data_IF_057212273574
#
_entry.id   IF_057212273574
#
_cell.length_a   1.000
_cell.length_b   1.000
_cell.length_c   1.000
_cell.angle_alpha   90.00
_cell.angle_beta   90.00
_cell.angle_gamma   90.00
#
_symmetry.space_group_name_H-M   'P 1'
#
loop_
_entity.id
_entity.type
_entity.pdbx_description
1 polymer ?
#
# COMPACT_ATOMS: atom_id res chain seq x y z
N UNK A 1 2.92 -5.35 103.86
CA UNK A 1 2.37 -5.76 102.66
C UNK A 1 1.95 -4.75 101.81
N UNK A 2 2.46 -4.44 101.06
CA UNK A 2 2.30 -4.08 99.50
C UNK A 2 3.07 -2.98 98.49
N UNK A 3 4.17 -3.61 97.97
CA UNK A 3 5.55 -2.68 97.25
C UNK A 3 4.34 -1.92 96.25
N UNK A 4 4.49 -0.54 95.71
CA UNK A 4 3.58 -0.47 94.28
C UNK A 4 5.23 -0.11 93.51
N UNK A 5 5.21 -1.01 92.21
CA UNK A 5 5.52 -0.68 91.23
C UNK A 5 5.23 -0.23 90.24
N UNK A 6 6.44 0.95 89.76
CA UNK A 6 6.02 1.86 89.17
C UNK A 6 6.33 1.42 87.46
N UNK A 7 5.44 0.91 86.51
CA UNK A 7 6.07 0.39 85.36
C UNK A 7 6.41 1.93 84.27
N UNK A 8 7.43 2.13 84.04
CA UNK A 8 7.82 3.12 82.63
C UNK A 8 7.59 3.05 81.64
N UNK A 9 6.44 3.15 80.47
CA UNK A 9 6.12 2.38 79.25
C UNK A 9 7.69 3.54 78.69
N UNK A 10 7.90 2.83 77.92
CA UNK A 10 8.73 3.29 76.54
C UNK A 10 8.23 3.01 75.12
N UNK A 11 8.07 4.28 74.53
CA UNK A 11 7.38 4.00 73.57
C UNK A 11 8.57 4.34 72.47
N UNK A 12 8.53 3.20 71.31
CA UNK A 12 9.13 3.03 70.15
C UNK A 12 8.72 3.83 69.04
N UNK A 13 9.49 4.31 68.55
CA UNK A 13 8.25 5.24 67.41
C UNK A 13 8.65 4.40 65.85
N UNK A 14 7.03 4.08 65.75
CA UNK A 14 7.51 3.20 64.04
C UNK A 14 7.37 4.32 62.84
N UNK A 15 8.21 4.56 62.36
CA UNK A 15 8.34 5.29 61.26
C UNK A 15 7.65 4.20 59.98
N UNK A 16 6.58 4.97 59.60
CA UNK A 16 5.97 4.46 58.03
C UNK A 16 6.69 4.63 56.78
N UNK A 17 8.05 4.44 56.41
CA UNK A 17 7.86 4.06 55.14
C UNK A 17 6.78 4.53 54.18
N UNK A 18 6.06 5.04 53.36
CA UNK A 18 5.63 5.22 52.13
C UNK A 18 6.21 4.64 51.11
N UNK A 19 6.12 3.79 50.53
CA UNK A 19 6.39 2.81 49.29
C UNK A 19 5.76 3.34 48.30
N UNK A 20 6.22 4.57 47.60
CA UNK A 20 5.80 4.80 46.05
C UNK A 20 6.02 3.87 45.24
N UNK A 21 4.50 2.96 45.27
CA UNK A 21 4.55 2.08 43.99
C UNK A 21 4.80 3.11 42.39
N UNK A 22 5.86 2.99 42.41
CA UNK A 22 6.14 3.66 40.63
C UNK A 22 5.03 2.32 39.66
N UNK A 23 4.02 2.96 39.51
CA UNK A 23 3.23 1.89 37.96
C UNK A 23 3.90 2.23 36.98
N UNK A 24 4.11 0.94 36.34
CA UNK A 24 4.97 1.73 34.93
C UNK A 24 3.84 1.42 33.87
N UNK A 25 3.55 2.69 33.90
CA UNK A 25 2.25 2.88 32.26
C UNK A 25 3.34 2.53 31.24
N UNK A 26 2.95 1.38 30.73
CA UNK A 26 2.84 0.65 29.18
C UNK A 26 2.67 2.14 28.52
N UNK A 27 3.78 2.66 27.60
CA UNK A 27 3.22 3.69 26.39
C UNK A 27 2.63 2.64 25.69
N UNK A 28 1.24 2.86 25.24
CA UNK A 28 0.64 2.47 23.98
C UNK A 28 1.60 2.71 22.91
N UNK A 29 2.22 1.48 22.45
CA UNK A 29 2.28 2.32 20.71
C UNK A 29 0.86 2.53 20.11
N UNK A 30 1.09 3.77 19.62
CA UNK A 30 0.00 3.52 18.13
C UNK A 30 -0.31 2.81 17.97
N UNK A 31 -1.40 2.90 17.28
CA UNK A 31 -2.13 1.74 16.35
C UNK A 31 -1.12 1.67 15.31
N UNK A 32 -0.37 0.76 15.30
CA UNK A 32 0.28 0.46 13.45
C UNK A 32 -0.22 0.79 12.46
N UNK A 33 -0.17 1.87 11.62
CA UNK A 33 -0.56 2.04 10.51
C UNK A 33 -0.84 0.29 9.51
N UNK A 34 -1.53 0.30 8.67
CA UNK A 34 -1.46 -0.84 7.55
C UNK A 34 -0.02 -0.95 7.24
N UNK A 35 0.52 -2.09 6.90
CA UNK A 35 1.18 -2.93 6.10
C UNK A 35 1.18 -2.55 4.37
N UNK A 36 2.33 -2.27 4.48
CA UNK A 36 2.13 -1.11 2.99
C UNK A 36 2.92 -2.47 1.91
N UNK A 37 2.16 -2.96 0.68
CA UNK A 37 3.05 -4.08 -0.24
C UNK A 37 3.19 -2.73 -1.33
N UNK A 38 4.32 -2.24 -1.78
CA UNK A 38 5.30 -1.34 -2.95
C UNK A 38 5.44 -3.21 -3.77
N UNK A 39 4.80 -2.69 -5.05
CA UNK A 39 4.36 -3.71 -6.13
C UNK A 39 5.58 -3.17 -7.40
N UNK A 40 6.63 -3.93 -8.25
CA UNK A 40 7.29 -3.48 -9.10
C UNK A 40 6.86 -3.02 -10.69
N UNK A 41 6.88 -2.27 -11.80
CA UNK A 41 6.79 -2.60 -12.80
C UNK A 41 7.38 -3.63 -13.61
N UNK A 42 6.83 -3.66 -14.72
CA UNK A 42 7.55 -4.29 -15.79
C UNK A 42 9.03 -4.45 -15.87
N UNK A 43 9.82 -5.62 -16.01
CA UNK A 43 11.53 -5.72 -15.98
C UNK A 43 12.38 -5.50 -14.95
N UNK A 44 11.36 -5.17 -13.96
CA UNK A 44 12.44 -4.87 -12.18
C UNK A 44 12.32 -6.65 -11.87
N UNK A 45 11.67 -7.55 -11.97
CA UNK A 45 11.88 -8.60 -11.33
C UNK A 45 13.05 -8.96 -11.43
N UNK A 46 13.45 -9.86 -10.26
CA UNK A 46 14.86 -10.39 -9.72
C UNK A 46 16.19 -9.27 -10.48
N UNK A 47 15.19 -8.25 -9.99
CA UNK A 47 16.18 -6.96 -9.63
C UNK A 47 16.66 -6.48 -8.61
N UNK A 48 15.33 -6.91 -7.54
CA UNK A 48 15.30 -6.39 -6.68
C UNK A 48 16.60 -6.64 -5.11
N UNK A 49 18.18 -7.24 -5.26
CA UNK A 49 19.22 -7.34 -4.20
C UNK A 49 20.02 -5.82 -5.70
N UNK A 50 19.69 -5.71 -6.47
CA UNK A 50 20.36 -4.53 -7.78
C UNK A 50 19.81 -3.80 -7.70
N UNK A 51 18.60 -3.06 -7.35
CA UNK A 51 17.17 -2.21 -7.78
C UNK A 51 16.74 -2.11 -6.32
N UNK A 52 17.68 -2.09 -5.29
CA UNK A 52 17.23 -0.81 -4.44
C UNK A 52 16.96 0.49 -4.47
N UNK A 53 17.78 1.03 -5.58
CA UNK A 53 17.34 2.34 -5.41
C UNK A 53 15.87 2.71 -5.91
N UNK A 54 14.93 1.75 -6.41
CA UNK A 54 13.61 2.25 -7.51
C UNK A 54 12.91 2.93 -6.19
N UNK A 55 12.94 2.02 -5.60
CA UNK A 55 11.35 2.15 -4.18
C UNK A 55 12.15 3.15 -3.06
N UNK A 56 13.03 2.90 -2.73
CA UNK A 56 14.12 3.44 -1.72
C UNK A 56 13.35 4.59 -0.84
N UNK A 57 13.41 5.96 -1.80
CA UNK A 57 12.60 6.75 -1.27
C UNK A 57 11.17 7.10 -0.81
N UNK A 58 10.83 5.89 -1.31
CA UNK A 58 9.11 5.61 -1.08
C UNK A 58 8.89 4.70 0.59
N UNK A 59 9.94 4.17 0.31
CA UNK A 59 9.83 2.93 1.37
C UNK A 59 10.19 3.66 2.56
N UNK A 60 11.11 4.72 2.31
CA UNK A 60 11.95 5.14 3.59
C UNK A 60 10.56 6.17 4.25
N UNK A 61 9.91 6.99 3.33
CA UNK A 61 9.10 7.85 3.18
C UNK A 61 7.90 6.96 4.12
N UNK A 62 7.20 6.04 4.01
CA UNK A 62 6.15 5.42 4.17
C UNK A 62 6.73 4.31 5.36
N UNK A 63 7.57 4.06 5.78
CA UNK A 63 8.17 4.07 7.03
C UNK A 63 8.67 4.87 8.30
N UNK A 64 8.76 5.84 7.50
CA UNK A 64 8.67 6.97 8.94
C UNK A 64 7.53 7.78 8.79
N UNK A 65 6.60 7.13 8.15
CA UNK A 65 5.10 7.55 8.25
C UNK A 65 4.40 5.98 9.59
N UNK A 66 5.16 5.50 9.95
CA UNK A 66 4.57 4.24 10.60
C UNK A 66 3.98 2.95 9.95
N UNK A 67 4.08 3.07 8.59
CA UNK A 67 3.57 1.84 7.85
C UNK A 67 4.63 0.97 7.66
N UNK A 68 4.44 -0.33 8.35
CA UNK A 68 5.15 -1.54 8.30
C UNK A 68 5.41 -1.74 6.27
N UNK A 69 6.54 -1.99 6.04
CA UNK A 69 7.08 -1.73 4.40
C UNK A 69 7.39 -3.01 3.93
N UNK A 70 6.59 -3.54 3.08
CA UNK A 70 6.98 -5.09 2.30
C UNK A 70 7.06 -4.85 0.76
N UNK A 71 8.14 -5.15 0.48
CA UNK A 71 8.11 -5.11 -1.46
C UNK A 71 7.95 -6.65 -2.16
N UNK A 72 7.39 -6.79 -2.85
CA UNK A 72 7.05 -7.65 -3.55
C UNK A 72 8.21 -8.17 -4.65
N UNK A 73 8.51 -8.87 -4.53
CA UNK A 73 9.45 -9.74 -5.94
C UNK A 73 8.52 -10.21 -6.62
N UNK A 74 8.39 -9.94 -7.82
CA UNK A 74 7.33 -10.50 -9.07
C UNK A 74 8.10 -11.32 -9.85
N UNK A 75 7.44 -12.41 -9.73
CA UNK A 75 7.99 -13.99 -10.35
C UNK A 75 8.42 -13.88 -12.25
N UNK A 76 7.85 -12.53 -12.36
CA UNK A 76 7.99 -12.11 -14.24
C UNK A 76 6.91 -11.17 -14.77
N UNK A 77 6.51 -11.18 -15.99
CA UNK A 77 5.80 -10.51 -17.12
C UNK A 77 4.38 -10.72 -17.16
N UNK A 78 3.97 -11.60 -16.43
CA UNK A 78 2.44 -12.37 -16.10
C UNK A 78 1.88 -11.93 -15.35
N UNK A 79 0.86 -11.18 -15.18
CA UNK A 79 0.07 -10.15 -14.02
C UNK A 79 -0.55 -11.42 -13.17
N UNK A 80 -1.16 -12.50 -13.40
CA UNK A 80 -2.08 -13.59 -12.83
C UNK A 80 -1.18 -14.08 -11.41
N UNK A 81 0.65 -14.70 -12.72
CA UNK A 81 1.17 -14.70 -11.19
C UNK A 81 1.51 -14.17 -10.61
N UNK A 82 1.98 -12.91 -10.77
CA UNK A 82 2.44 -11.97 -10.06
C UNK A 82 1.55 -11.32 -8.74
N UNK A 83 0.25 -11.46 -9.19
CA UNK A 83 -0.92 -11.41 -8.37
C UNK A 83 -1.02 -12.20 -7.34
N UNK A 84 -0.50 -13.23 -7.62
CA UNK A 84 -0.48 -14.93 -6.79
C UNK A 84 0.54 -14.46 -5.73
N UNK A 85 1.53 -14.02 -6.13
CA UNK A 85 3.11 -13.36 -5.33
C UNK A 85 2.59 -12.44 -4.55
N UNK A 86 1.45 -11.54 -4.69
CA UNK A 86 1.24 -10.13 -3.51
C UNK A 86 0.39 -11.14 -3.11
N UNK A 87 -0.85 -11.81 -3.13
CA UNK A 87 -1.62 -12.62 -2.38
C UNK A 87 -1.02 -13.31 -1.07
N UNK A 88 0.19 -13.76 -1.39
CA UNK A 88 0.83 -14.29 -0.29
C UNK A 88 1.73 -13.75 0.33
N UNK A 89 2.38 -12.18 0.03
CA UNK A 89 2.93 -11.21 0.90
C UNK A 89 1.97 -10.58 1.57
N UNK A 90 0.36 -10.65 0.72
CA UNK A 90 -0.45 -10.10 1.86
C UNK A 90 -0.99 -10.43 2.73
N UNK A 91 -1.07 -11.96 2.40
CA UNK A 91 -1.58 -12.82 3.73
C UNK A 91 -0.34 -13.13 4.90
N UNK A 92 1.18 -12.73 4.61
CA UNK A 92 2.18 -12.93 5.43
C UNK A 92 1.70 -11.40 6.07
N UNK A 93 2.21 -9.94 5.36
CA UNK A 93 2.09 -8.88 5.99
C UNK A 93 0.92 -8.67 7.11
N UNK A 94 -0.27 -9.28 6.95
CA UNK A 94 -1.70 -9.27 7.66
C UNK A 94 -1.49 -10.40 8.75
N UNK A 95 -0.82 -11.37 8.43
CA UNK A 95 -0.85 -12.26 9.83
C UNK A 95 0.58 -11.79 10.94
N UNK A 96 1.71 -11.13 10.53
CA UNK A 96 2.41 -10.42 10.94
C UNK A 96 1.80 -9.51 11.75
N UNK A 97 1.04 -8.90 11.22
CA UNK A 97 0.49 -7.68 11.74
C UNK A 97 -1.11 -7.86 12.51
N UNK A 98 -1.21 -8.89 12.94
CA UNK A 98 -2.09 -9.55 14.17
C UNK A 98 -3.87 -9.28 13.05
N UNK A 99 -3.72 -9.86 11.48
CA UNK A 99 -5.23 -9.81 11.25
C UNK A 99 -5.11 -8.17 10.46
N UNK A 100 -4.10 -7.61 10.54
CA UNK A 100 -4.21 -6.21 10.04
C UNK A 100 -4.72 -5.75 8.52
N UNK A 101 -5.47 -5.17 7.95
CA UNK A 101 -6.00 -4.88 6.41
C UNK A 101 -4.36 -4.26 5.78
N UNK A 102 -4.32 -4.22 4.43
CA UNK A 102 -3.13 -4.03 3.72
C UNK A 102 -3.54 -3.25 2.63
N UNK A 103 -2.39 -2.25 2.67
CA UNK A 103 -2.52 -1.22 1.45
C UNK A 103 -1.29 -1.50 0.34
N UNK A 104 -2.06 -1.75 -0.91
CA UNK A 104 -1.24 -2.00 -2.31
C UNK A 104 -0.68 -0.51 -2.74
N UNK A 105 0.53 -0.32 -2.97
CA UNK A 105 1.03 0.79 -4.10
C UNK A 105 1.99 -0.52 -5.23
N UNK A 106 1.18 0.12 -6.56
CA UNK A 106 1.64 -0.70 -7.55
C UNK A 106 2.12 0.58 -8.71
N UNK A 107 3.37 0.40 -9.07
CA UNK A 107 3.98 1.01 -10.32
C UNK A 107 3.67 0.04 -11.32
N UNK A 108 3.45 1.26 -12.09
CA UNK A 108 3.59 0.84 -13.81
C UNK A 108 2.65 -0.42 -13.65
N UNK A 109 3.17 -1.66 -14.62
CA UNK A 109 2.46 -3.04 -14.75
C UNK A 109 1.91 -3.63 -13.28
N UNK A 110 2.83 -3.23 -12.30
CA UNK A 110 2.60 -3.55 -10.78
C UNK A 110 1.31 -3.36 -10.13
N UNK A 111 0.63 -2.35 -10.52
CA UNK A 111 -1.20 -1.91 -10.55
C UNK A 111 -1.77 -2.73 -11.47
N UNK A 112 -1.45 -2.77 -11.92
CA UNK A 112 -2.46 -4.31 -12.65
C UNK A 112 -2.56 -5.34 -11.88
N UNK A 113 -1.44 -6.01 -11.67
CA UNK A 113 -1.23 -7.47 -10.76
C UNK A 113 -1.83 -7.01 -9.75
N UNK A 114 -1.80 -5.99 -9.20
CA UNK A 114 -1.85 -5.39 -7.72
C UNK A 114 -3.40 -5.12 -7.70
N UNK A 115 -4.33 -4.37 -8.95
CA UNK A 115 -5.65 -4.63 -8.90
C UNK A 115 -6.66 -5.98 -9.03
N UNK A 116 -5.32 -6.60 -10.06
CA UNK A 116 -6.03 -8.25 -10.09
C UNK A 116 -6.37 -9.12 -8.78
N UNK A 117 -4.94 -8.73 -7.71
CA UNK A 117 -5.09 -9.52 -6.50
C UNK A 117 -6.48 -9.23 -5.83
N UNK A 118 -6.95 -7.89 -6.06
CA UNK A 118 -7.90 -7.01 -5.31
C UNK A 118 -9.05 -7.40 -5.34
N UNK A 119 -9.02 -6.80 -7.04
CA UNK A 119 -10.66 -7.78 -7.65
C UNK A 119 -10.98 -9.31 -7.72
N UNK A 120 -9.65 -10.52 -7.71
CA UNK A 120 -9.83 -12.02 -8.27
C UNK A 120 -9.54 -12.92 -6.28
N UNK A 121 -8.63 -12.18 -5.86
CA UNK A 121 -7.76 -13.20 -4.80
C UNK A 121 -7.82 -12.75 -3.73
N UNK A 122 -8.40 -11.60 -3.40
CA UNK A 122 -8.58 -11.16 -2.47
C UNK A 122 -9.92 -11.49 -1.32
N UNK A 123 -9.81 -12.47 -1.26
CA UNK A 123 -11.48 -13.42 -0.67
C UNK A 123 -11.61 -12.93 0.91
N UNK A 124 -10.07 -12.25 1.29
CA UNK A 124 -10.71 -11.97 2.64
C UNK A 124 -10.52 -10.38 3.01
N UNK A 125 -11.01 -9.80 2.31
CA UNK A 125 -11.31 -8.07 2.39
C UNK A 125 -10.18 -7.50 3.04
N UNK A 126 -8.81 -8.11 2.44
CA UNK A 126 -7.14 -7.62 3.18
C UNK A 126 -7.20 -6.35 2.56
N UNK A 127 -7.47 -5.64 1.13
CA UNK A 127 -6.67 -4.58 0.98
C UNK A 127 -7.89 -3.54 1.40
N UNK A 128 -7.28 -2.54 2.05
CA UNK A 128 -7.83 -1.40 2.39
C UNK A 128 -7.74 -0.29 1.36
N UNK A 129 -6.60 0.13 0.94
CA UNK A 129 -6.28 0.83 -0.25
C UNK A 129 -5.53 0.72 -1.27
N UNK A 130 -5.60 0.77 -2.45
CA UNK A 130 -5.00 0.26 -4.05
C UNK A 130 -4.84 1.70 -4.25
N UNK A 131 -3.07 2.15 -4.45
CA UNK A 131 -2.78 2.55 -4.90
C UNK A 131 -1.58 2.89 -6.41
N UNK A 132 -2.25 3.12 -7.60
CA UNK A 132 -1.29 2.82 -8.41
C UNK A 132 -0.84 4.22 -9.23
N UNK A 133 0.46 4.47 -9.68
CA UNK A 133 1.37 5.36 -10.14
C UNK A 133 1.90 5.05 -11.42
N UNK A 134 1.50 5.92 -12.23
CA UNK A 134 1.82 5.62 -13.71
C UNK A 134 1.19 4.00 -14.70
N UNK A 135 0.08 3.73 -13.38
CA UNK A 135 -0.78 2.51 -14.50
C UNK A 135 -1.56 2.72 -15.56
N UNK A 136 -1.48 1.95 -17.10
CA UNK A 136 -1.87 2.16 -17.79
C UNK A 136 -3.44 1.23 -17.56
N UNK A 137 -4.13 1.71 -16.60
CA UNK A 137 -5.55 0.84 -16.17
C UNK A 137 -6.07 0.44 -16.90
N UNK A 138 -6.25 0.54 -18.64
CA UNK A 138 -7.36 -0.08 -19.91
C UNK A 138 -6.06 -0.63 -20.46
N UNK A 139 -4.87 -0.92 -20.26
CA UNK A 139 -3.81 -1.20 -21.15
C UNK A 139 -2.56 -0.29 -22.10
N UNK A 140 -1.81 -0.82 -22.54
CA UNK A 140 -1.01 -0.05 -23.02
C UNK A 140 -0.52 -0.63 -24.16
N UNK A 141 -1.11 -0.18 -25.45
CA UNK A 141 -0.89 -0.45 -27.33
C UNK A 141 0.20 -1.01 -27.74
N UNK A 142 1.29 -0.23 -27.33
CA UNK A 142 2.38 -1.01 -28.14
C UNK A 142 2.58 -2.19 -27.84
N UNK A 143 2.38 -2.50 -26.38
CA UNK A 143 2.63 -4.22 -25.87
C UNK A 143 1.74 -5.22 -26.61
N UNK A 144 1.04 -4.94 -27.09
CA UNK A 144 -0.03 -5.84 -28.13
C UNK A 144 0.94 -6.43 -29.08
N UNK A 145 2.23 -5.81 -29.39
CA UNK A 145 3.20 -6.60 -30.15
C UNK A 145 3.91 -7.56 -29.87
N UNK A 146 4.18 -7.55 -27.88
CA UNK A 146 4.61 -8.34 -27.60
C UNK A 146 4.09 -9.95 -27.08
N UNK A 147 5.16 -10.70 -26.90
CA UNK A 147 4.72 -12.17 -26.18
C UNK A 147 3.73 -12.05 -24.95
N UNK A 148 3.09 -12.67 -24.36
CA UNK A 148 2.70 -12.50 -23.31
C UNK A 148 3.77 -12.74 -21.72
N UNK A 149 4.36 -13.47 -21.71
CA UNK A 149 5.33 -14.04 -20.73
C UNK A 149 6.51 -12.81 -20.92
N UNK A 150 6.42 -11.75 -21.59
CA UNK A 150 7.37 -10.48 -21.85
C UNK A 150 6.24 -9.08 -21.43
N UNK A 151 5.53 -9.16 -21.25
CA UNK A 151 4.76 -7.78 -21.05
C UNK A 151 3.40 -7.59 -22.25
N UNK A 152 2.84 -8.55 -22.95
CA UNK A 152 2.08 -8.55 -23.82
C UNK A 152 0.79 -8.45 -23.23
N UNK A 153 0.53 -9.12 -21.60
CA UNK A 153 -0.47 -9.26 -20.92
C UNK A 153 -1.41 -7.71 -21.03
N UNK A 154 -0.57 -6.52 -20.71
CA UNK A 154 -0.81 -5.14 -21.41
C UNK A 154 -1.68 -4.79 -22.43
N UNK A 155 -1.65 -5.54 -23.03
CA UNK A 155 -2.57 -5.13 -24.05
C UNK A 155 -3.64 -4.76 -24.08
N UNK A 156 -4.17 -3.77 -24.18
CA UNK A 156 -5.92 -3.30 -24.01
C UNK A 156 -6.54 -4.16 -24.97
N UNK A 157 -6.21 -5.04 -25.86
CA UNK A 157 -6.90 -5.70 -26.72
C UNK A 157 -6.81 -6.95 -26.05
N UNK A 158 -5.80 -7.62 -25.27
CA UNK A 158 -5.33 -8.62 -24.48
C UNK A 158 -6.85 -9.69 -23.93
N UNK A 159 -6.57 -10.70 -23.44
CA UNK A 159 -7.56 -11.29 -22.63
C UNK A 159 -7.25 -10.80 -21.02
N UNK A 160 -6.48 -10.49 -20.78
CA UNK A 160 -5.70 -10.09 -19.58
C UNK A 160 -7.00 -8.42 -19.07
N UNK A 161 -6.59 -7.56 -19.80
CA UNK A 161 -7.11 -6.15 -19.66
C UNK A 161 -8.37 -6.72 -19.58
N UNK A 162 -8.82 -7.43 -20.92
CA UNK A 162 -10.66 -7.55 -20.89
C UNK A 162 -10.89 -8.18 -20.03
N UNK A 163 -10.39 -8.84 -19.14
CA UNK A 163 -10.76 -9.69 -17.62
C UNK A 163 -11.07 -8.88 -16.57
N UNK A 164 -9.94 -8.07 -16.70
CA UNK A 164 -9.50 -7.49 -15.47
C UNK A 164 -10.66 -5.86 -15.48
N UNK A 165 -11.00 -5.57 -16.81
CA UNK A 165 -12.37 -4.67 -16.76
C UNK A 165 -13.36 -4.82 -17.27
N UNK A 166 -13.71 -6.15 -16.94
CA UNK A 166 -14.89 -6.68 -17.17
C UNK A 166 -15.85 -6.73 -15.74
N UNK A 167 -16.80 -5.48 -16.01
CA UNK A 167 -18.07 -4.86 -14.73
C UNK A 167 -17.02 -4.10 -13.40
N UNK A 168 -16.94 -4.01 -12.39
CA UNK A 168 -16.47 -3.06 -11.70
C UNK A 168 -15.35 -3.21 -11.62
N UNK A 169 -14.48 -2.06 -12.01
CA UNK A 169 -12.77 -1.97 -11.40
C UNK A 169 -12.89 -1.59 -10.40
N UNK A 170 -13.38 -1.18 -9.12
CA UNK A 170 -13.08 -0.21 -8.25
C UNK A 170 -14.10 -1.54 -7.32
N UNK A 171 -14.00 -2.86 -7.16
CA UNK A 171 -15.21 -3.88 -6.06
C UNK A 171 -14.47 -3.95 -4.77
N UNK A 172 -15.84 -4.14 -3.58
CA UNK A 172 -15.74 -4.53 -2.49
C UNK A 172 -15.43 -2.52 -1.75
N UNK A 173 -15.12 -2.65 -0.10
CA UNK A 173 -14.71 -1.63 0.26
C UNK A 173 -13.08 -1.40 0.51
N UNK A 174 -12.92 -1.19 -0.53
CA UNK A 174 -11.59 -0.25 -0.88
C UNK A 174 -11.52 0.92 -1.87
N UNK A 175 -10.59 1.40 -0.78
CA UNK A 175 -10.04 3.00 -1.54
C UNK A 175 -9.13 2.20 -2.24
N UNK A 176 -9.77 3.44 -3.92
CA UNK A 176 -9.07 3.24 -5.14
C UNK A 176 -8.38 4.53 -5.50
N UNK A 177 -6.80 4.84 -6.02
CA UNK A 177 -6.56 6.05 -5.69
C UNK A 177 -5.29 6.02 -7.49
N UNK A 178 -5.45 6.44 -8.52
CA UNK A 178 -5.30 6.19 -9.80
C UNK A 178 -4.17 8.15 -9.99
N UNK A 179 -2.70 7.18 -9.65
CA UNK A 179 -1.44 8.84 -9.86
C UNK A 179 -0.62 8.83 -11.26
N UNK A 180 -0.75 9.61 -11.88
CA UNK A 180 -0.41 9.86 -13.43
C UNK A 180 0.66 11.11 -13.30
N UNK A 181 1.87 11.21 -14.13
CA UNK A 181 2.85 12.09 -14.05
C UNK A 181 2.47 12.44 -15.62
N UNK A 182 2.79 14.20 -15.73
CA UNK A 182 2.54 14.86 -16.93
C UNK A 182 3.49 14.09 -18.10
N UNK A 183 4.71 13.54 -17.34
CA UNK A 183 5.65 12.43 -18.30
C UNK A 183 5.27 11.12 -18.89
N UNK A 184 4.21 10.98 -18.71
CA UNK A 184 3.39 9.66 -19.27
C UNK A 184 2.49 10.15 -19.93
N UNK A 185 2.33 11.44 -19.89
CA UNK A 185 1.26 11.84 -20.94
C UNK A 185 1.74 12.25 -22.22
N UNK A 186 3.20 12.93 -22.08
CA UNK A 186 3.77 13.09 -23.29
C UNK A 186 5.07 11.93 -23.93
N UNK A 187 4.64 10.92 -23.34
CA UNK A 187 5.77 9.55 -24.03
C UNK A 187 4.41 9.15 -25.14
N UNK A 188 5.55 8.32 -26.06
CA UNK A 188 4.63 7.55 -27.27
C UNK A 188 3.69 6.71 -26.22
N UNK A 189 3.16 6.29 -24.78
CA UNK A 189 2.49 5.60 -23.96
C UNK A 189 1.58 5.87 -23.72
N UNK A 190 0.87 7.52 -23.82
CA UNK A 190 0.06 7.51 -24.00
C UNK A 190 -1.72 7.65 -24.61
N UNK A 191 -2.28 6.85 -24.30
CA UNK A 191 -3.56 6.85 -25.17
C UNK A 191 -4.76 7.36 -24.09
N UNK A 192 -6.13 7.93 -24.99
CA UNK A 192 -7.08 8.44 -24.43
C UNK A 192 -7.77 7.27 -23.36
N UNK A 193 -7.66 6.24 -22.91
CA UNK A 193 -7.75 5.11 -22.50
C UNK A 193 -6.99 5.50 -21.03
N UNK A 194 -5.82 6.09 -20.82
CA UNK A 194 -5.04 6.40 -20.02
C UNK A 194 -5.25 7.58 -19.10
N UNK A 195 -6.45 8.11 -19.47
CA UNK A 195 -6.85 9.49 -18.63
C UNK A 195 -8.27 8.59 -18.16
N UNK A 196 -8.60 7.29 -18.11
CA UNK A 196 -10.10 7.42 -17.76
C UNK A 196 -10.18 7.31 -16.72
N UNK A 197 -10.93 7.40 -15.51
CA UNK A 197 -10.78 7.10 -14.42
C UNK A 197 -11.29 5.45 -14.30
N UNK A 198 -11.10 5.10 -12.97
CA UNK A 198 -11.87 3.65 -13.28
C UNK A 198 -13.28 3.70 -12.95
N UNK A 199 -14.17 2.23 -13.84
CA UNK A 199 -15.20 2.21 -13.60
C UNK A 199 -15.70 2.60 -11.87
N UNK A 200 -16.93 2.51 -11.36
CA UNK A 200 -17.38 3.06 -10.10
C UNK A 200 -16.22 3.90 -9.46
N UNK A 201 -16.03 3.69 -7.84
CA UNK A 201 -15.62 4.80 -6.77
C UNK A 201 -14.26 5.01 -7.29
N UNK A 202 -13.90 5.91 -7.56
CA UNK A 202 -11.92 6.41 -7.33
C UNK A 202 -11.86 7.67 -7.25
N UNK A 203 -10.41 7.91 -7.06
CA UNK A 203 -9.82 9.09 -6.65
C UNK A 203 -9.13 8.81 -7.81
N UNK A 204 -8.31 10.09 -8.78
CA UNK A 204 -7.60 10.25 -9.96
C UNK A 204 -7.08 11.17 -10.10
N UNK A 205 -5.38 11.10 -9.86
CA UNK A 205 -5.39 12.69 -10.38
C UNK A 205 -4.36 12.68 -11.46
N UNK A 206 -3.82 13.05 -12.55
CA UNK A 206 -3.03 13.24 -13.35
C UNK A 206 -2.39 14.46 -13.88
N UNK A 207 -1.61 14.31 -14.32
CA UNK A 207 -0.63 15.72 -14.45
C UNK A 207 -0.10 16.12 -13.38
N UNK A 208 0.85 15.01 -13.16
CA UNK A 208 1.47 15.56 -11.76
C UNK A 208 2.87 16.02 -11.97
N UNK A 209 3.54 16.61 -11.52
CA UNK A 209 5.22 17.33 -11.79
C UNK A 209 5.80 15.71 -10.87
N UNK A 210 5.78 14.65 -11.37
CA UNK A 210 6.18 13.51 -10.84
C UNK A 210 7.34 13.16 -11.55
N UNK A 211 8.14 13.43 -12.85
CA UNK A 211 9.30 13.28 -13.91
C UNK A 211 8.98 12.39 -14.42
N UNK A 212 9.96 11.30 -15.31
CA UNK A 212 9.79 10.15 -15.88
C UNK A 212 9.22 9.09 -15.46
N UNK A 213 8.51 8.33 -16.27
CA UNK A 213 8.09 7.40 -15.67
C UNK A 213 8.78 5.91 -14.40
N UNK A 214 9.82 6.27 -15.12
CA UNK A 214 10.94 5.40 -14.31
C UNK A 214 11.66 5.73 -12.74
N UNK A 215 11.05 6.85 -12.82
CA UNK A 215 11.19 8.08 -11.32
C UNK A 215 10.17 8.38 -10.52
N UNK A 216 9.26 8.37 -10.63
CA UNK A 216 7.76 8.17 -9.99
C UNK A 216 8.10 7.59 -8.38
N UNK A 217 8.32 6.62 -8.23
CA UNK A 217 8.30 5.82 -7.06
C UNK A 217 9.52 6.88 -6.14
N UNK A 218 10.66 7.30 -6.62
CA UNK A 218 11.37 7.82 -5.87
C UNK A 218 10.66 9.66 -5.84
N UNK A 219 10.21 9.89 -6.23
CA UNK A 219 9.14 11.39 -6.48
C UNK A 219 8.92 11.95 -5.64
N UNK A 220 9.27 13.45 -4.70
CA UNK A 220 8.85 13.31 -3.40
C UNK A 220 7.40 14.13 -3.65
N UNK A 221 7.12 14.32 -4.31
CA UNK A 221 5.46 15.21 -4.83
C UNK A 221 4.49 13.61 -5.13
N UNK A 222 4.71 12.80 -5.81
CA UNK A 222 4.25 11.70 -5.86
C UNK A 222 4.22 10.50 -4.90
N UNK A 223 5.27 10.85 -3.82
CA UNK A 223 5.50 10.18 -2.49
C UNK A 223 4.35 10.64 -1.53
N UNK A 224 4.11 12.18 -1.57
CA UNK A 224 3.49 12.48 -0.96
C UNK A 224 1.78 12.44 -0.93
N UNK A 225 1.71 12.39 -2.31
CA UNK A 225 0.08 11.98 -2.68
C UNK A 225 -0.06 10.34 -2.59
N UNK A 226 0.89 9.85 -2.63
CA UNK A 226 0.27 7.99 -1.91
C UNK A 226 0.18 8.10 -0.90
N UNK A 227 1.41 8.94 0.28
CA UNK A 227 0.46 9.09 1.78
C UNK A 227 -0.55 9.81 1.97
N UNK A 228 -0.94 10.65 1.45
CA UNK A 228 -2.53 11.33 1.31
C UNK A 228 -3.17 10.06 0.66
N UNK A 229 -3.36 9.40 -0.05
CA UNK A 229 -4.12 8.24 -0.39
C UNK A 229 -4.23 6.85 0.94
N UNK A 230 -3.36 6.89 1.22
CA UNK A 230 -3.09 5.63 2.64
C UNK A 230 -3.36 6.58 3.50
N UNK A 231 -3.80 7.29 3.68
CA UNK A 231 -4.74 8.13 5.59
C UNK A 231 -6.23 8.28 4.97
N UNK A 232 -6.71 7.41 3.45
CA UNK A 232 -8.25 7.39 2.87
C UNK A 232 -8.43 9.16 2.37
N UNK A 233 -7.34 10.06 2.01
CA UNK A 233 -8.09 11.49 1.46
C UNK A 233 -7.76 10.89 0.03
N UNK A 234 -8.71 11.67 -0.81
CA UNK A 234 -8.15 11.92 -2.11
C UNK A 234 -7.34 13.11 -2.50
N UNK A 235 -6.06 12.96 -3.02
CA UNK A 235 -5.38 13.66 -3.44
C UNK A 235 -5.45 14.39 -4.75
N UNK A 236 -6.48 13.81 -5.57
CA UNK A 236 -6.95 14.47 -6.97
C UNK A 236 -8.84 14.66 -6.94
N UNK A 237 -9.07 14.16 -7.67
CA UNK A 237 -10.70 14.25 -8.01
C UNK A 237 -10.94 13.07 -7.66
N UNK A 238 -12.25 12.80 -6.68
CA UNK A 238 -13.35 12.25 -6.90
C UNK A 238 -14.07 11.61 -7.81
N UNK A 239 -14.05 10.41 -8.78
CA UNK A 239 -15.03 10.04 -9.56
C UNK A 239 -15.87 8.86 -9.23
N UNK A 240 -17.22 8.91 -9.89
CA UNK A 240 -17.95 7.93 -9.84
C UNK A 240 -18.34 7.79 -11.28
N UNK A 241 -17.89 6.35 -11.91
CA UNK A 241 -17.64 6.14 -13.29
C UNK A 241 -19.18 5.19 -13.41
N UNK A 242 -19.78 4.68 -14.50
CA UNK A 242 -20.75 3.77 -14.40
C UNK A 242 -20.31 2.66 -14.88
N UNK A 243 -20.22 1.53 -14.32
CA UNK A 243 -20.00 0.61 -14.33
C UNK A 243 -20.80 -0.39 -15.79
N UNK A 244 -19.99 -0.93 -16.83
CA UNK A 244 -20.41 -1.68 -17.76
C UNK A 244 -20.38 -3.02 -17.77
N UNK A 245 -21.47 -3.60 -18.41
CA UNK A 245 -21.36 -5.35 -18.06
C UNK A 245 -20.67 -5.27 -19.47
#
# INVERSE_FOLDING_TARGET
MRIRKRLRAWGIPVALAATLLVVPTRAQALPAENPVLIVHGWTAHGALPLAADWSDAMRAALTADGHPVYVVDLPGELNIPNAEAISRVAQQASAEHGGARIDLVGHSMGGLSARYFAKFLDTGHLTAHYVSIGTGQYGWYPTCLLPSNVGGEMCPAGTFIRQLDHGDDTPGDVSYTTLRTSADDGDSFHTTADDLPLQGHSCMLTGIDGGPHADEPKNPTVIALILEALRGHCPGQLVDEPITE
#
